data_IF_747705543378
#
_entry.id   IF_747705543378
#
_cell.length_a   1.000
_cell.length_b   1.000
_cell.length_c   1.000
_cell.angle_alpha   90.00
_cell.angle_beta   90.00
_cell.angle_gamma   90.00
#
_symmetry.space_group_name_H-M   'P 1'
#
loop_
_entity.id
_entity.type
_entity.pdbx_description
1 polymer ?
#
# COMPACT_ATOMS: atom_id res chain seq x y z
N UNK A 1 -5.63 43.21 -10.09
CA UNK A 1 -6.03 42.08 -10.69
C UNK A 1 -7.65 42.42 -10.68
N UNK A 2 -7.63 42.34 -12.00
CA UNK A 2 -9.40 42.32 -12.47
C UNK A 2 -10.18 40.95 -12.08
N UNK A 3 -10.57 40.37 -11.06
CA UNK A 3 -11.12 39.31 -10.75
C UNK A 3 -12.69 39.42 -11.58
N UNK A 4 -12.91 38.36 -12.56
CA UNK A 4 -13.52 37.81 -12.93
C UNK A 4 -14.94 37.81 -12.11
N UNK A 5 -15.86 38.73 -11.79
CA UNK A 5 -16.73 38.55 -10.58
C UNK A 5 -17.37 37.22 -10.44
N UNK A 6 -17.68 36.35 -9.86
CA UNK A 6 -18.62 35.40 -9.47
C UNK A 6 -19.86 35.84 -10.75
N UNK A 7 -20.75 34.43 -11.47
CA UNK A 7 -21.79 34.68 -11.82
C UNK A 7 -22.67 34.92 -10.86
N UNK A 8 -24.23 35.71 -11.28
CA UNK A 8 -25.07 35.88 -10.12
C UNK A 8 -25.66 34.33 -9.83
N UNK A 9 -26.19 34.29 -8.53
CA UNK A 9 -27.02 33.06 -8.13
C UNK A 9 -28.24 32.67 -9.18
N UNK A 10 -28.05 32.05 -10.26
CA UNK A 10 -28.79 31.24 -11.16
C UNK A 10 -28.34 31.76 -12.66
N UNK A 11 -26.85 32.01 -13.06
CA UNK A 11 -26.59 32.20 -13.99
C UNK A 11 -25.76 31.04 -14.71
N UNK A 12 -25.15 30.99 -15.44
CA UNK A 12 -23.71 29.79 -15.90
C UNK A 12 -23.60 30.34 -16.93
N UNK A 13 -22.28 29.79 -17.01
CA UNK A 13 -21.04 30.31 -18.12
C UNK A 13 -21.37 30.37 -19.14
N UNK A 14 -21.88 31.64 -19.84
CA UNK A 14 -22.10 32.10 -21.70
C UNK A 14 -21.66 31.75 -22.37
N UNK A 15 -20.56 31.14 -22.36
CA UNK A 15 -19.57 30.85 -23.57
C UNK A 15 -18.73 31.32 -24.09
N UNK A 16 -19.45 32.69 -23.90
CA UNK A 16 -18.30 34.10 -24.12
C UNK A 16 -16.90 34.01 -23.17
N UNK A 17 -15.95 34.39 -24.11
CA UNK A 17 -14.70 34.15 -23.52
C UNK A 17 -14.05 35.50 -22.68
N UNK A 18 -13.40 35.27 -21.28
CA UNK A 18 -13.04 36.13 -20.41
C UNK A 18 -11.34 37.21 -20.67
N UNK A 19 -11.12 37.38 -19.70
CA UNK A 19 -9.37 37.72 -19.81
C UNK A 19 -8.75 36.71 -19.89
N UNK A 20 -7.38 37.42 -20.34
CA UNK A 20 -6.04 35.79 -20.56
C UNK A 20 -5.85 35.20 -19.33
N UNK A 21 -4.94 34.27 -19.77
CA UNK A 21 -4.61 33.24 -18.79
C UNK A 21 -3.84 33.98 -17.78
N UNK A 22 -3.48 33.83 -16.59
CA UNK A 22 -2.40 34.27 -15.37
C UNK A 22 -1.96 33.14 -15.04
N UNK A 23 -0.45 32.97 -15.47
CA UNK A 23 0.53 32.22 -14.40
C UNK A 23 1.69 33.19 -13.96
N UNK A 24 2.08 32.54 -13.07
CA UNK A 24 3.30 33.00 -12.17
C UNK A 24 3.63 32.08 -11.04
N UNK A 25 4.37 30.89 -11.40
CA UNK A 25 5.01 29.92 -10.92
C UNK A 25 5.65 30.18 -9.67
N UNK A 26 5.55 29.44 -8.87
CA UNK A 26 6.51 29.43 -7.43
C UNK A 26 6.41 31.21 -6.97
N UNK A 27 5.91 32.20 -7.72
CA UNK A 27 5.36 33.44 -7.27
C UNK A 27 4.64 33.94 -5.98
N UNK A 28 3.62 33.14 -5.12
CA UNK A 28 2.84 33.13 -3.89
C UNK A 28 3.94 33.54 -2.56
N UNK A 29 4.20 34.47 -2.72
CA UNK A 29 5.63 34.67 -1.95
C UNK A 29 4.55 35.24 -0.27
N UNK A 30 3.22 35.54 -0.50
CA UNK A 30 2.31 35.04 0.51
C UNK A 30 2.06 34.01 1.69
N UNK A 31 2.52 32.78 0.54
CA UNK A 31 2.30 31.16 1.08
C UNK A 31 2.99 30.58 0.43
N UNK A 32 4.44 30.65 1.20
CA UNK A 32 5.86 30.01 0.90
C UNK A 32 5.88 28.81 0.65
N UNK A 33 5.04 28.10 1.27
CA UNK A 33 4.68 25.91 1.28
C UNK A 33 4.27 26.03 -0.36
N UNK A 34 3.79 26.75 -0.97
CA UNK A 34 3.62 26.73 -2.24
C UNK A 34 4.01 26.97 -3.56
N UNK A 35 5.72 27.26 -3.19
CA UNK A 35 6.18 27.89 -4.17
C UNK A 35 7.29 26.82 -4.57
N UNK A 36 7.27 25.43 -3.81
CA UNK A 36 7.76 24.48 -4.47
C UNK A 36 7.00 23.05 -5.02
N UNK A 37 7.19 22.64 -6.06
CA UNK A 37 6.30 21.13 -6.38
C UNK A 37 6.72 20.51 -5.43
N UNK A 38 5.91 19.15 -5.18
CA UNK A 38 6.30 17.79 -4.45
C UNK A 38 7.12 17.15 -5.25
N UNK A 39 8.13 16.31 -4.36
CA UNK A 39 9.10 15.83 -4.17
C UNK A 39 8.56 14.80 -4.48
N UNK A 40 9.46 13.34 -5.32
CA UNK A 40 9.98 12.30 -6.12
C UNK A 40 8.90 11.33 -4.99
N UNK A 41 9.51 11.75 -3.72
CA UNK A 41 9.41 10.63 -2.38
C UNK A 41 8.03 10.51 -1.72
N UNK A 42 7.50 12.05 -2.17
CA UNK A 42 5.59 12.34 -2.02
C UNK A 42 5.48 10.99 -2.68
N UNK A 43 4.62 11.30 -3.73
CA UNK A 43 4.67 9.95 -4.89
C UNK A 43 5.11 8.88 -4.76
N UNK A 44 6.18 8.52 -3.66
CA UNK A 44 5.95 7.13 -3.21
C UNK A 44 5.52 6.68 -2.22
N UNK A 45 5.44 7.65 -1.34
CA UNK A 45 4.65 7.85 0.42
C UNK A 45 2.99 7.93 -0.16
N UNK A 46 2.91 8.12 -1.31
CA UNK A 46 1.04 8.23 -1.07
C UNK A 46 0.83 6.96 -1.75
N UNK A 47 1.73 6.28 -2.64
CA UNK A 47 1.14 4.99 -3.28
C UNK A 47 1.07 4.02 -2.30
N UNK A 48 1.34 3.61 -0.73
CA UNK A 48 1.63 2.99 0.22
C UNK A 48 0.47 3.08 0.92
N UNK A 49 -0.63 3.98 0.44
CA UNK A 49 -1.62 4.54 1.37
C UNK A 49 -2.39 3.52 1.35
N UNK A 50 -2.85 2.44 1.55
CA UNK A 50 -3.44 1.47 1.15
C UNK A 50 -5.27 1.03 1.09
N UNK A 51 -5.54 2.02 1.33
CA UNK A 51 -7.71 2.47 1.53
C UNK A 51 -7.71 3.91 0.64
N UNK A 52 -8.25 3.57 -0.40
CA UNK A 52 -8.77 4.37 -1.75
C UNK A 52 -9.18 5.37 -0.70
N UNK A 53 -10.27 5.43 0.18
CA UNK A 53 -11.11 6.34 1.12
C UNK A 53 -11.20 6.07 2.81
N UNK A 54 -11.26 7.39 3.15
CA UNK A 54 -11.92 6.74 4.45
C UNK A 54 -13.28 7.93 5.19
N UNK A 55 -13.74 7.49 6.14
CA UNK A 55 -14.12 8.32 6.76
C UNK A 55 -14.00 9.91 7.12
N UNK A 56 -14.65 10.65 6.79
CA UNK A 56 -15.75 11.28 6.58
C UNK A 56 -15.99 11.17 5.35
N UNK A 57 -15.11 10.74 4.15
CA UNK A 57 -15.03 10.41 2.57
C UNK A 57 -14.87 12.74 2.12
N UNK A 58 -14.16 13.30 2.88
CA UNK A 58 -14.16 14.83 2.42
C UNK A 58 -12.15 14.92 2.56
N UNK A 59 -12.45 16.38 2.40
CA UNK A 59 -10.71 17.14 2.31
C UNK A 59 -10.59 16.75 3.73
N UNK A 60 -11.09 16.04 4.73
CA UNK A 60 -9.98 16.10 5.90
C UNK A 60 -10.17 14.60 6.64
N UNK A 61 -10.29 14.00 5.43
CA UNK A 61 -10.47 12.10 5.87
C UNK A 61 -8.52 11.86 6.44
N UNK A 62 -8.51 10.72 7.18
CA UNK A 62 -7.15 10.36 7.00
C UNK A 62 -6.78 9.39 6.91
N UNK A 63 -5.64 8.94 6.24
CA UNK A 63 -5.44 7.34 5.54
C UNK A 63 -6.31 6.93 4.73
N UNK A 64 -6.29 7.82 3.95
CA UNK A 64 -7.52 7.98 2.09
C UNK A 64 -6.31 8.30 1.22
N UNK A 65 -5.70 7.27 0.34
CA UNK A 65 -5.53 7.86 -0.35
C UNK A 65 -5.86 8.56 -1.83
N UNK A 66 -7.29 8.94 -1.42
CA UNK A 66 -7.59 10.21 -2.58
C UNK A 66 -7.17 11.19 -1.86
N UNK A 67 -7.65 11.77 -0.98
CA UNK A 67 -7.28 12.46 0.32
C UNK A 67 -5.87 12.54 0.24
N UNK A 68 -5.18 11.66 0.02
CA UNK A 68 -3.57 12.27 -0.18
C UNK A 68 -2.96 12.60 -1.07
N UNK A 69 -3.85 11.56 -2.16
CA UNK A 69 -3.40 12.22 -4.23
C UNK A 69 -3.98 13.74 -4.41
N UNK A 70 -4.93 14.22 -3.99
CA UNK A 70 -5.69 14.71 -3.88
C UNK A 70 -5.13 16.31 -2.99
N UNK A 71 -4.37 16.00 -2.85
CA UNK A 71 -3.09 17.03 -1.61
C UNK A 71 -3.82 17.60 -0.72
N UNK A 72 -4.99 17.30 0.31
CA UNK A 72 -5.07 17.81 1.50
C UNK A 72 -4.59 16.93 2.51
N UNK A 73 -3.92 15.86 2.48
CA UNK A 73 -3.34 15.15 3.82
C UNK A 73 -1.73 15.37 3.59
N UNK A 74 -0.72 15.17 4.39
CA UNK A 74 0.83 14.54 3.56
C UNK A 74 0.65 13.39 3.27
N UNK A 75 2.20 13.39 2.56
CA UNK A 75 1.92 12.53 1.46
C UNK A 75 1.92 11.02 2.03
N UNK A 76 1.73 11.10 3.36
CA UNK A 76 2.08 9.64 4.58
C UNK A 76 0.43 9.14 4.87
N UNK A 77 -0.69 10.35 4.43
CA UNK A 77 -1.66 10.25 4.52
C UNK A 77 -2.28 10.60 5.99
N UNK A 78 -1.33 11.55 6.56
CA UNK A 78 -2.26 12.43 7.78
C UNK A 78 -2.63 13.64 7.06
N UNK A 79 -3.73 13.67 7.65
CA UNK A 79 -4.43 15.24 7.18
C UNK A 79 -4.08 16.18 8.38
N UNK A 80 -3.87 17.05 7.59
CA UNK A 80 -3.56 18.55 8.24
C UNK A 80 -3.81 19.83 7.25
N UNK A 81 -5.08 20.14 8.47
CA UNK A 81 -5.40 21.98 7.52
C UNK A 81 -4.63 22.97 6.75
N UNK A 82 -3.11 23.14 7.56
CA UNK A 82 -2.12 23.97 6.69
C UNK A 82 -1.78 23.02 5.55
N UNK A 83 -1.38 21.36 5.37
CA UNK A 83 -0.65 21.07 4.30
C UNK A 83 -1.48 21.36 3.17
N UNK A 84 -0.31 21.04 1.82
CA UNK A 84 -1.48 21.03 0.57
C UNK A 84 -0.24 20.44 0.17
N UNK A 85 -0.19 19.13 -0.65
CA UNK A 85 0.33 18.23 -1.40
C UNK A 85 -0.01 18.07 -2.65
N UNK A 86 1.28 17.56 -3.36
CA UNK A 86 0.81 16.50 -4.61
C UNK A 86 -0.30 17.24 -5.78
N UNK A 87 -1.37 17.19 -5.93
CA UNK A 87 -2.33 17.27 -7.17
C UNK A 87 -2.70 19.29 -6.57
N UNK A 88 -3.18 19.04 -5.39
CA UNK A 88 -3.28 20.64 -4.93
C UNK A 88 -2.14 22.01 -4.95
N UNK A 89 -0.70 21.25 -4.17
CA UNK A 89 0.39 22.08 -4.45
C UNK A 89 0.84 22.03 -5.48
N UNK A 90 0.14 21.29 -7.07
CA UNK A 90 0.83 21.57 -8.42
C UNK A 90 -0.31 22.93 -8.79
N UNK A 91 -1.11 22.28 -8.48
CA UNK A 91 -2.37 23.65 -8.91
C UNK A 91 -2.04 25.11 -8.12
N UNK A 92 -1.52 25.06 -6.71
CA UNK A 92 -1.46 26.34 -5.91
C UNK A 92 -0.15 27.17 -6.47
N UNK A 93 0.76 25.92 -6.61
CA UNK A 93 2.29 26.26 -7.58
C UNK A 93 2.05 27.35 -8.82
N UNK A 94 1.47 27.28 -9.32
CA UNK A 94 0.99 27.93 -10.70
C UNK A 94 0.58 29.52 -10.33
N UNK A 95 0.18 29.55 -9.40
CA UNK A 95 -0.05 31.22 -9.24
C UNK A 95 -1.12 31.93 -9.52
N UNK A 96 -2.46 31.73 -10.02
CA UNK A 96 -2.51 31.88 -11.16
C UNK A 96 -3.68 31.17 -11.56
N UNK A 97 -4.92 31.59 -12.64
CA UNK A 97 -5.61 30.49 -13.42
C UNK A 97 -5.92 29.34 -12.86
N UNK A 98 -4.56 28.45 -13.43
CA UNK A 98 -4.02 26.88 -13.18
C UNK A 98 -4.60 26.79 -11.71
N UNK A 99 -4.37 27.73 -10.47
CA UNK A 99 -4.72 27.78 -9.28
C UNK A 99 -6.04 28.10 -8.31
N UNK A 100 -7.15 28.29 -9.39
CA UNK A 100 -8.16 28.30 -9.15
C UNK A 100 -9.20 27.50 -9.58
N UNK A 101 -10.35 26.22 -8.70
CA UNK A 101 -11.18 25.68 -9.25
C UNK A 101 -11.95 25.78 -9.95
N UNK A 102 -12.81 26.77 -10.42
CA UNK A 102 -13.77 27.10 -11.09
C UNK A 102 -12.75 28.09 -12.23
N UNK A 103 -11.63 28.08 -13.11
CA UNK A 103 -10.75 28.34 -13.64
C UNK A 103 -9.70 27.78 -14.16
N UNK A 104 -9.24 26.88 -13.32
CA UNK A 104 -8.33 25.90 -13.39
C UNK A 104 -7.99 25.18 -15.13
N UNK A 105 -9.14 24.57 -15.98
CA UNK A 105 -8.80 23.92 -16.98
C UNK A 105 -8.90 25.02 -18.05
N UNK A 106 -9.13 26.39 -17.78
CA UNK A 106 -8.44 27.02 -18.68
C UNK A 106 -6.95 27.34 -19.22
N UNK A 107 -6.12 26.87 -18.17
CA UNK A 107 -4.78 26.79 -18.11
C UNK A 107 -4.52 25.16 -19.04
N UNK A 108 -3.80 25.04 -19.78
CA UNK A 108 -3.24 24.11 -20.53
C UNK A 108 -2.79 22.84 -19.34
N UNK A 109 -1.57 23.22 -18.65
CA UNK A 109 -1.14 22.94 -17.42
C UNK A 109 -2.19 22.04 -16.91
N UNK A 110 -3.27 22.24 -16.96
CA UNK A 110 -4.14 21.35 -16.15
C UNK A 110 -4.47 20.30 -17.06
N UNK A 111 -4.30 19.67 -18.06
CA UNK A 111 -4.43 18.57 -18.85
C UNK A 111 -3.05 17.73 -18.43
N UNK A 112 -2.22 18.11 -18.51
CA UNK A 112 -0.95 17.34 -17.95
C UNK A 112 -0.86 17.07 -16.45
N UNK A 113 -1.02 17.83 -15.74
CA UNK A 113 -1.01 18.05 -14.09
C UNK A 113 -2.21 16.79 -13.92
N UNK A 114 -3.48 16.54 -14.60
CA UNK A 114 -4.25 15.44 -13.77
C UNK A 114 -4.23 14.63 -15.07
N UNK A 115 -3.32 14.10 -15.67
CA UNK A 115 -2.77 12.68 -16.63
C UNK A 115 -1.46 12.04 -15.78
N UNK A 116 -0.97 12.87 -14.75
CA UNK A 116 0.20 12.63 -14.31
C UNK A 116 -0.85 12.25 -12.73
N UNK A 117 -1.91 12.87 -12.23
CA UNK A 117 -2.59 12.57 -11.34
C UNK A 117 -3.16 10.92 -11.10
N UNK A 118 -3.74 10.91 -12.72
CA UNK A 118 -4.67 9.56 -13.30
C UNK A 118 -3.74 8.90 -13.31
N UNK A 119 -2.06 8.67 -13.63
CA UNK A 119 -1.44 7.81 -13.46
C UNK A 119 -0.96 7.65 -12.41
N UNK A 120 -1.00 8.14 -11.27
CA UNK A 120 -0.87 7.63 -9.83
C UNK A 120 -2.19 6.96 -9.59
N UNK A 121 -3.07 7.59 -9.80
CA UNK A 121 -4.20 6.53 -9.88
C UNK A 121 -4.51 5.23 -10.15
N UNK A 122 -4.07 5.22 -11.67
CA UNK A 122 -3.69 3.85 -12.18
C UNK A 122 -2.96 3.14 -11.19
N UNK A 123 -1.62 3.52 -10.80
CA UNK A 123 -0.75 2.75 -10.28
C UNK A 123 -1.23 2.43 -9.29
N UNK A 124 -2.11 2.97 -8.45
CA UNK A 124 -2.73 2.68 -6.94
C UNK A 124 -3.92 1.34 -7.14
N UNK A 125 -4.12 1.05 -8.10
CA UNK A 125 -5.39 0.78 -8.53
C UNK A 125 -4.64 -0.76 -9.19
N UNK A 126 -4.02 -1.00 -10.07
CA UNK A 126 -3.01 -1.97 -10.18
C UNK A 126 -2.12 -2.29 -8.88
N UNK A 127 -1.67 -1.72 -7.56
CA UNK A 127 -0.61 -1.91 -6.41
C UNK A 127 -1.76 -3.05 -5.85
N UNK A 128 -3.24 -2.19 -5.42
CA UNK A 128 -4.45 -2.88 -4.59
C UNK A 128 -5.54 -3.71 -5.26
N UNK A 129 -5.42 -4.21 -6.35
CA UNK A 129 -5.99 -5.13 -7.22
C UNK A 129 -7.81 -3.64 -7.13
N UNK A 130 -7.52 -3.17 -7.41
CA UNK A 130 -9.30 -1.61 -7.35
C UNK A 130 -9.54 -2.31 -6.52
N UNK A 131 -9.11 -2.53 -5.47
CA UNK A 131 -9.64 -2.64 -3.98
C UNK A 131 -11.23 -1.14 -3.89
N UNK A 132 -12.11 -1.57 -4.56
CA UNK A 132 -13.21 -0.70 -4.68
C UNK A 132 -14.17 -0.49 -2.76
N UNK A 133 -13.71 -1.70 -2.16
CA UNK A 133 -14.57 -1.82 -0.91
C UNK A 133 -15.17 -0.60 0.30
N UNK A 134 -13.65 0.55 -0.33
CA UNK A 134 -13.64 1.12 0.80
C UNK A 134 -14.18 2.82 0.24
N UNK A 135 -14.28 2.89 -1.09
CA UNK A 135 -15.30 3.44 -2.17
C UNK A 135 -16.84 3.52 -1.35
N UNK A 136 -17.54 4.94 -0.99
CA UNK A 136 -18.30 4.56 -0.04
C UNK A 136 -19.66 4.58 -1.28
N UNK A 137 -20.79 3.12 -1.04
CA UNK A 137 -22.05 3.84 -1.47
C UNK A 137 -23.18 4.73 -1.24
N UNK A 138 -22.83 5.22 -0.07
CA UNK A 138 -23.82 6.28 0.59
C UNK A 138 -22.75 7.03 1.61
N UNK A 139 -23.51 8.10 1.79
CA UNK A 139 -22.80 9.11 3.00
C UNK A 139 -21.65 9.99 2.92
N UNK A 140 -21.33 9.83 1.15
CA UNK A 140 -20.35 11.21 0.95
C UNK A 140 -20.91 12.13 0.56
N UNK A 141 -20.09 13.07 0.39
CA UNK A 141 -20.53 14.34 0.20
C UNK A 141 -21.44 13.96 -1.61
N UNK A 142 -22.23 14.97 -1.72
CA UNK A 142 -23.53 15.13 -2.59
C UNK A 142 -22.38 15.08 -3.83
N UNK A 143 -22.48 13.89 -4.87
CA UNK A 143 -21.96 14.00 -6.24
C UNK A 143 -20.57 12.78 -6.11
N UNK A 144 -20.50 12.00 -4.90
CA UNK A 144 -19.29 11.52 -4.83
C UNK A 144 -19.29 10.19 -4.11
N UNK A 145 -21.11 9.61 -3.89
CA UNK A 145 -21.35 8.27 -3.74
C UNK A 145 -20.90 7.04 -4.80
N UNK A 146 -20.42 6.59 -4.83
CA UNK A 146 -19.50 5.44 -5.72
C UNK A 146 -20.54 4.67 -6.81
N UNK A 147 -21.84 4.79 -6.91
CA UNK A 147 -23.21 4.73 -7.80
C UNK A 147 -23.39 6.26 -8.44
N UNK A 148 -23.17 7.41 -8.17
CA UNK A 148 -23.58 8.50 -8.33
C UNK A 148 -22.88 8.77 -10.34
N UNK A 149 -24.25 9.34 -10.96
CA UNK A 149 -23.73 9.91 -12.17
C UNK A 149 -22.79 10.67 -12.19
N UNK A 150 -21.48 10.97 -12.60
CA UNK A 150 -20.14 11.75 -12.42
C UNK A 150 -20.93 13.21 -13.40
N UNK A 151 -21.28 14.05 -12.72
CA UNK A 151 -21.66 15.37 -13.56
C UNK A 151 -20.79 16.28 -13.97
N UNK A 152 -20.92 16.93 -15.23
CA UNK A 152 -21.70 16.97 -16.01
C UNK A 152 -22.20 16.03 -16.96
N UNK A 153 -21.23 14.85 -17.00
CA UNK A 153 -21.58 14.10 -18.67
C UNK A 153 -22.64 13.33 -18.74
N UNK A 154 -22.29 12.62 -19.97
CA UNK A 154 -23.42 12.41 -20.79
C UNK A 154 -22.58 11.39 -22.04
N UNK A 155 -22.94 10.04 -22.60
CA UNK A 155 -23.81 9.73 -21.78
C UNK A 155 -24.06 9.61 -20.24
N UNK A 156 -24.78 9.33 -19.26
CA UNK A 156 -24.68 9.02 -17.50
C UNK A 156 -23.33 8.08 -17.47
N UNK A 157 -22.30 7.99 -16.55
CA UNK A 157 -21.66 7.48 -16.25
C UNK A 157 -20.89 7.91 -14.60
N UNK A 158 -21.03 6.13 -14.17
CA UNK A 158 -21.06 6.63 -12.65
C UNK A 158 -19.10 5.90 -12.21
N UNK A 159 -19.31 6.56 -10.88
CA UNK A 159 -17.91 6.64 -10.23
C UNK A 159 -17.07 5.14 -10.51
N UNK A 160 -17.42 4.20 -10.48
CA UNK A 160 -17.63 2.77 -10.46
C UNK A 160 -16.80 2.92 -11.56
N UNK A 161 -17.36 2.92 -12.90
CA UNK A 161 -17.12 2.49 -14.15
C UNK A 161 -15.96 2.76 -14.86
N UNK A 162 -15.42 3.99 -13.46
CA UNK A 162 -13.95 4.52 -13.93
C UNK A 162 -13.21 3.84 -12.52
N UNK A 163 -14.05 3.00 -11.90
CA UNK A 163 -12.82 2.34 -10.91
C UNK A 163 -11.70 1.09 -11.50
N UNK A 164 -11.35 1.37 -12.56
CA UNK A 164 -10.94 0.21 -13.07
C UNK A 164 -9.54 0.34 -13.67
N UNK A 165 -8.49 -0.92 -13.70
CA UNK A 165 -7.12 -0.57 -14.49
C UNK A 165 -7.21 0.10 -15.87
N UNK A 166 -6.19 1.15 -16.06
CA UNK A 166 -6.73 1.86 -17.44
C UNK A 166 -6.33 0.63 -18.56
N UNK A 167 -4.74 -0.18 -18.83
CA UNK A 167 -4.80 -0.77 -19.86
C UNK A 167 -5.97 -1.84 -20.49
N UNK A 168 -6.40 -2.70 -19.03
CA UNK A 168 -7.12 -3.57 -20.01
C UNK A 168 -8.83 -2.88 -19.92
N UNK A 169 -9.04 -1.80 -19.54
CA UNK A 169 -10.54 -1.76 -19.52
C UNK A 169 -11.01 -0.16 -20.51
N UNK A 170 -10.03 0.56 -20.19
CA UNK A 170 -10.07 1.85 -20.88
C UNK A 170 -9.68 2.24 -21.93
N UNK A 171 -8.11 1.40 -22.68
CA UNK A 171 -7.83 1.25 -23.70
C UNK A 171 -6.76 2.53 -23.65
N UNK A 172 -6.01 2.30 -22.55
CA UNK A 172 -4.92 3.64 -22.21
C UNK A 172 -3.67 2.87 -21.31
N UNK A 173 -2.45 3.19 -21.49
CA UNK A 173 -1.35 3.08 -20.16
C UNK A 173 -0.37 4.23 -20.53
N UNK A 174 0.28 4.18 -18.99
CA UNK A 174 1.24 5.43 -18.83
C UNK A 174 2.74 5.30 -19.53
N UNK A 175 3.36 5.11 -19.88
CA UNK A 175 5.07 4.98 -20.37
C UNK A 175 5.65 5.69 -18.99
N UNK A 176 5.65 5.38 -17.18
CA UNK A 176 6.17 5.81 -16.28
C UNK A 176 6.62 4.73 -15.62
N UNK A 177 8.08 5.22 -14.98
CA UNK A 177 8.14 4.58 -13.98
C UNK A 177 8.46 5.41 -12.62
N UNK A 178 7.87 4.30 -11.60
CA UNK A 178 7.96 5.21 -10.37
C UNK A 178 8.66 5.23 -9.18
N UNK A 179 9.00 6.23 -8.73
CA UNK A 179 10.43 5.79 -7.76
C UNK A 179 9.95 5.16 -6.60
N UNK A 180 11.67 4.32 -6.17
CA UNK A 180 11.62 2.99 -5.41
C UNK A 180 11.16 4.25 -4.06
N UNK A 181 11.08 3.20 -2.86
CA UNK A 181 10.51 3.35 -1.20
C UNK A 181 12.25 3.59 -1.09
N UNK A 182 12.40 4.72 0.04
CA UNK A 182 13.53 5.57 0.35
C UNK A 182 12.99 4.76 1.93
N UNK A 183 14.10 3.26 2.12
CA UNK A 183 13.95 3.14 3.67
C UNK A 183 15.36 3.63 4.86
N UNK A 184 14.49 3.92 5.71
CA UNK A 184 15.25 4.35 6.77
C UNK A 184 16.37 3.37 7.24
N UNK A 185 17.37 3.80 8.10
CA UNK A 185 18.48 3.12 8.24
C UNK A 185 17.76 1.71 9.33
N UNK A 186 17.10 2.24 9.91
CA UNK A 186 16.41 1.77 11.90
C UNK A 186 15.34 0.61 10.31
N UNK A 187 15.10 0.84 9.90
CA UNK A 187 13.76 -0.01 8.75
C UNK A 187 14.91 -1.11 8.00
N UNK A 188 16.15 -0.80 7.26
CA UNK A 188 16.90 -1.65 6.52
C UNK A 188 17.31 -2.51 7.74
N UNK A 189 17.86 -2.30 9.11
CA UNK A 189 18.37 -2.43 10.25
C UNK A 189 17.14 -4.06 10.52
N UNK A 190 16.10 -3.31 10.36
CA UNK A 190 14.83 -4.41 11.22
C UNK A 190 14.22 -5.40 10.48
N UNK A 191 14.37 -5.71 8.96
CA UNK A 191 14.18 -6.06 8.01
C UNK A 191 15.34 -7.12 8.15
N UNK A 192 16.72 -6.71 8.05
CA UNK A 192 18.40 -7.90 8.00
C UNK A 192 17.92 -8.40 9.80
N UNK A 193 17.60 -7.64 10.62
CA UNK A 193 17.71 -8.50 11.87
C UNK A 193 16.06 -9.77 11.70
N UNK A 194 15.31 -9.15 11.19
CA UNK A 194 14.01 -10.40 10.90
C UNK A 194 14.10 -11.51 10.18
N UNK A 195 14.81 -10.95 8.86
CA UNK A 195 15.37 -12.06 7.93
C UNK A 195 16.51 -12.66 8.46
N UNK A 196 17.29 -12.19 9.29
CA UNK A 196 18.47 -13.57 9.94
C UNK A 196 17.78 -14.27 10.87
N UNK A 197 16.83 -13.92 11.58
CA UNK A 197 16.14 -14.53 12.55
C UNK A 197 14.62 -15.48 11.75
N UNK A 198 14.51 -15.04 10.86
CA UNK A 198 13.89 -16.45 9.76
C UNK A 198 14.61 -17.39 9.34
N UNK A 199 15.55 -16.91 8.95
CA UNK A 199 16.88 -17.79 8.55
C UNK A 199 17.45 -18.98 9.54
N UNK A 200 17.96 -18.84 10.65
CA UNK A 200 17.75 -19.21 11.68
C UNK A 200 16.73 -20.64 12.30
N UNK A 201 15.04 -19.44 12.16
CA UNK A 201 14.35 -20.80 12.41
C UNK A 201 13.76 -21.81 11.53
N UNK A 202 14.10 -21.58 10.27
CA UNK A 202 14.36 -22.26 9.02
C UNK A 202 15.62 -23.29 9.49
N UNK A 203 16.79 -23.24 9.86
CA UNK A 203 17.87 -24.12 9.83
C UNK A 203 17.25 -24.85 11.04
N UNK A 204 16.67 -24.16 12.08
CA UNK A 204 16.55 -25.07 13.34
C UNK A 204 15.28 -25.94 13.00
N UNK A 205 13.99 -25.75 12.13
CA UNK A 205 13.34 -26.65 11.84
C UNK A 205 13.74 -27.90 11.11
N UNK A 206 14.62 -27.86 9.99
CA UNK A 206 15.00 -28.25 9.19
C UNK A 206 16.16 -29.08 9.13
N UNK A 207 16.85 -29.10 11.10
CA UNK A 207 17.89 -29.85 12.03
C UNK A 207 17.20 -30.85 12.58
N UNK A 208 15.77 -30.40 13.31
CA UNK A 208 14.82 -30.90 13.84
C UNK A 208 14.33 -31.79 12.87
N UNK A 209 13.66 -32.03 12.02
CA UNK A 209 13.19 -32.79 10.91
C UNK A 209 14.27 -33.87 10.70
N UNK A 210 15.48 -33.44 10.25
CA UNK A 210 16.52 -34.30 10.24
C UNK A 210 17.43 -35.14 11.06
N UNK A 211 16.71 -34.80 12.45
CA UNK A 211 17.43 -35.50 13.79
C UNK A 211 16.29 -36.58 13.82
N UNK A 212 14.54 -36.14 13.78
CA UNK A 212 13.98 -36.87 14.02
C UNK A 212 13.58 -38.31 13.14
N UNK A 213 13.85 -37.98 11.63
CA UNK A 213 13.93 -38.91 10.54
C UNK A 213 15.12 -39.76 10.80
N UNK A 214 16.58 -39.00 11.41
CA UNK A 214 17.51 -40.09 11.79
C UNK A 214 17.13 -41.30 12.80
N UNK A 215 16.26 -40.60 13.98
CA UNK A 215 15.66 -40.94 15.11
C UNK A 215 14.82 -42.47 14.84
N UNK A 216 14.00 -42.21 14.34
CA UNK A 216 12.76 -42.99 13.61
C UNK A 216 14.12 -44.40 12.53
N UNK A 217 14.88 -43.87 11.77
CA UNK A 217 15.43 -44.80 10.86
C UNK A 217 15.87 -45.79 12.11
N UNK A 218 16.90 -45.19 13.14
CA UNK A 218 17.96 -45.96 14.04
C UNK A 218 16.90 -46.48 14.74
N UNK A 219 15.79 -46.47 15.31
CA UNK A 219 14.69 -46.92 16.09
C UNK A 219 13.77 -48.39 15.30
N UNK A 220 13.95 -47.95 13.67
CA UNK A 220 13.16 -49.20 12.77
C UNK A 220 14.82 -49.83 12.46
N UNK A 221 15.49 -49.60 12.83
CA UNK A 221 17.33 -50.22 13.20
C UNK A 221 17.24 -51.55 14.47
N UNK A 222 16.71 -51.10 15.56
CA UNK A 222 16.83 -52.10 16.46
C UNK A 222 16.60 -53.52 16.36
N UNK A 223 17.16 -54.43 16.53
CA UNK A 223 17.50 -55.53 16.66
C UNK A 223 16.32 -56.31 18.15
N UNK A 224 14.82 -57.13 17.46
CA UNK A 224 14.22 -57.10 18.54
C UNK A 224 14.47 -58.52 19.60
N UNK A 225 15.59 -58.37 19.89
CA UNK A 225 16.21 -59.11 21.20
C UNK A 225 16.68 -58.50 22.06
N UNK A 226 15.96 -58.34 23.23
CA UNK A 226 16.38 -57.71 24.44
C UNK A 226 15.63 -58.33 25.27
N UNK A 227 15.82 -60.02 25.34
CA UNK A 227 15.24 -60.72 26.78
C UNK A 227 16.13 -61.64 27.13
N UNK A 228 16.65 -61.04 28.23
CA UNK A 228 17.53 -61.61 29.37
C UNK A 228 17.34 -62.56 29.54
N UNK A 229 18.07 -63.45 29.01
CA UNK A 229 18.30 -65.17 29.53
C UNK A 229 19.20 -64.82 31.09
N UNK A 230 18.61 -64.92 32.11
CA UNK A 230 18.97 -65.57 33.31
C UNK A 230 19.70 -66.30 33.77
N UNK A 231 20.95 -66.93 33.86
CA UNK A 231 21.29 -68.09 33.99
C UNK A 231 20.91 -68.96 35.35
N UNK A 232 19.99 -70.10 34.60
CA UNK A 232 20.28 -70.93 35.29
C UNK A 232 20.74 -72.88 35.30
N UNK A 233 22.42 -72.35 35.86
CA UNK A 233 23.38 -73.52 35.58
C UNK A 233 24.27 -73.19 36.35
N UNK A 234 23.65 -73.28 38.22
CA UNK A 234 24.80 -73.43 38.71
C UNK A 234 24.42 -74.11 40.25
N UNK A 235 23.88 -75.18 40.43
CA UNK A 235 22.96 -75.55 41.35
C UNK A 235 22.89 -76.59 41.06
N UNK A 236 24.05 -77.93 40.79
CA UNK A 236 24.08 -79.38 41.00
C UNK A 236 25.49 -79.37 41.20
N UNK A 237 26.32 -79.83 42.42
CA UNK A 237 27.05 -80.27 42.79
C UNK A 237 27.93 -80.10 44.11
N UNK A 238 27.58 -80.60 45.46
CA UNK A 238 28.08 -80.23 46.27
C UNK A 238 27.01 -81.58 47.63
N UNK A 239 27.61 -82.80 47.23
CA UNK A 239 27.24 -83.88 47.88
C UNK A 239 28.15 -84.61 48.78
N UNK A 240 28.58 -84.46 50.18
CA UNK A 240 29.99 -85.20 50.42
C UNK A 240 30.33 -86.71 50.31
N UNK A 241 31.28 -87.07 50.03
CA UNK A 241 31.52 -89.07 49.76
C UNK A 241 32.27 -89.31 51.23
N UNK A 242 31.76 -90.21 52.01
CA UNK A 242 32.80 -91.26 52.57
C UNK A 242 32.23 -92.22 52.31
N UNK A 243 33.87 -92.93 52.21
CA UNK A 243 33.83 -94.39 53.06
C UNK A 243 33.24 -95.59 51.90
N UNK A 244 33.83 -96.39 51.47
CA UNK A 244 34.13 -97.90 51.08
C UNK A 244 35.06 -98.45 49.82
N UNK A 245 35.39 -99.32 49.74
CA UNK A 245 36.76 -99.75 50.20
C UNK A 245 37.19 -101.12 48.74
N UNK A 246 38.84 -101.40 49.37
CA UNK A 246 39.09 -102.52 48.50
C UNK A 246 38.89 -103.24 46.88
N UNK A 247 39.98 -103.46 46.30
CA UNK A 247 41.05 -104.47 45.93
C UNK A 247 41.86 -103.59 45.14
#
# INVERSE_FOLDING_TARGET
MAQVPPTAAGERHAGTEGGPIRRNPAGNVARPMVQRLPEPQDVAQCLEVGLFDTPPFYSNSTNSFRNTVEGYSDPKGKYDPAVRSLHNLAHLFLNGTGGQTHLSPNDPIFVLLHTFTDAVFDEWLRRYNADISTFPLENAPIGHNRQYNMVPFWPPITNVEMFVTAPDNLGYTYEVQWPGRNFSISEIVTIAVVAALLVVAVIFVGASCLIHARSNRDEANQPLLTDRYQHYAAEYEKLPDPNQSMV
#
